data_IF_998283807404
#
_entry.id   IF_998283807404
#
_cell.length_a   1.000
_cell.length_b   1.000
_cell.length_c   1.000
_cell.angle_alpha   90.00
_cell.angle_beta   90.00
_cell.angle_gamma   90.00
#
_symmetry.space_group_name_H-M   'P 1'
#
loop_
_entity.id
_entity.type
_entity.pdbx_description
1 polymer ?
#
# COMPACT_ATOMS: atom_id res chain seq x y z
N UNK A 1 -21.72 -31.02 16.88
CA UNK A 1 -21.82 -30.18 16.97
C UNK A 1 -21.29 -30.09 16.53
N UNK A 2 -20.63 -29.79 16.63
CA UNK A 2 -20.32 -29.35 16.52
C UNK A 2 -19.68 -28.75 16.01
N UNK A 3 -19.71 -28.39 16.25
CA UNK A 3 -19.40 -28.42 15.80
C UNK A 3 -18.92 -27.61 15.22
N UNK A 4 -19.39 -27.12 15.37
CA UNK A 4 -19.01 -26.84 14.90
C UNK A 4 -18.59 -26.24 14.53
N UNK A 5 -18.63 -26.03 14.85
CA UNK A 5 -18.56 -25.89 14.56
C UNK A 5 -17.61 -25.46 14.15
N UNK A 6 -17.29 -25.65 13.69
CA UNK A 6 -17.02 -25.35 13.68
C UNK A 6 -16.40 -24.74 12.56
N UNK A 7 -16.60 -24.96 12.81
CA UNK A 7 -16.16 -24.52 12.47
C UNK A 7 -15.99 -23.54 12.64
N UNK A 8 -16.51 -23.84 11.99
CA UNK A 8 -16.04 -22.61 12.18
C UNK A 8 -14.68 -22.21 11.74
N UNK A 9 -13.75 -22.68 11.65
CA UNK A 9 -12.50 -22.07 11.57
C UNK A 9 -11.94 -22.00 10.05
N UNK A 10 -12.03 -22.79 9.17
CA UNK A 10 -11.87 -22.93 7.91
C UNK A 10 -12.57 -22.15 6.85
N UNK A 11 -12.98 -21.98 6.86
CA UNK A 11 -13.89 -20.66 5.97
C UNK A 11 -13.12 -19.16 6.71
N UNK A 12 -12.96 -19.43 8.23
CA UNK A 12 -12.10 -18.57 8.74
C UNK A 12 -10.84 -17.89 8.18
N UNK A 13 -10.23 -18.58 7.58
CA UNK A 13 -8.97 -18.70 6.78
C UNK A 13 -8.89 -17.83 5.42
N UNK A 14 -10.19 -17.86 4.76
CA UNK A 14 -10.53 -16.88 4.15
C UNK A 14 -10.57 -15.27 4.63
N UNK A 15 -11.46 -15.62 5.35
CA UNK A 15 -12.16 -14.23 5.73
C UNK A 15 -11.10 -13.38 6.32
N UNK A 16 -10.08 -13.57 7.05
CA UNK A 16 -9.53 -12.61 7.55
C UNK A 16 -8.23 -12.23 7.21
N UNK A 17 -8.38 -12.79 5.32
CA UNK A 17 -7.78 -12.00 3.97
C UNK A 17 -8.93 -10.96 4.34
N UNK A 18 -9.85 -11.06 3.68
CA UNK A 18 -10.74 -10.26 3.29
C UNK A 18 -10.96 -8.79 4.72
N UNK A 19 -10.85 -9.01 5.95
CA UNK A 19 -10.54 -8.36 6.37
C UNK A 19 -9.27 -7.55 6.71
N UNK A 20 -7.99 -8.35 6.11
CA UNK A 20 -7.07 -7.15 6.18
C UNK A 20 -7.16 -6.55 4.75
N UNK A 21 -8.21 -6.96 4.14
CA UNK A 21 -8.12 -5.96 2.39
C UNK A 21 -7.78 -4.67 2.69
N UNK A 22 -7.10 -3.73 1.86
CA UNK A 22 -7.25 -2.46 1.75
C UNK A 22 -8.24 -2.15 1.09
N UNK A 23 -8.99 -1.30 1.38
CA UNK A 23 -10.39 -0.54 1.04
C UNK A 23 -9.59 0.33 0.19
N UNK A 24 -9.62 0.55 -1.10
CA UNK A 24 -9.53 1.95 -2.36
C UNK A 24 -10.16 2.93 -2.12
N UNK A 25 -11.69 3.03 -1.35
CA UNK A 25 -11.86 4.04 -1.12
C UNK A 25 -11.67 5.27 -0.11
N UNK A 26 -11.49 3.68 1.09
CA UNK A 26 -10.59 4.31 2.11
C UNK A 26 -9.28 5.21 2.01
N UNK A 27 -8.34 4.44 1.52
CA UNK A 27 -7.09 4.89 1.11
C UNK A 27 -7.18 6.16 0.33
N UNK A 28 -7.76 6.44 -0.58
CA UNK A 28 -7.80 7.39 -1.38
C UNK A 28 -8.64 8.47 -0.92
N UNK A 29 -9.47 8.21 0.21
CA UNK A 29 -10.38 9.60 1.01
C UNK A 29 -8.99 10.02 1.64
N UNK A 30 -8.01 8.86 2.46
CA UNK A 30 -7.21 9.31 3.54
C UNK A 30 -5.96 10.24 2.64
N UNK A 31 -5.93 10.49 1.19
CA UNK A 31 -4.67 10.87 0.73
C UNK A 31 -5.18 11.83 -0.39
N UNK A 32 -6.35 11.99 -0.46
CA UNK A 32 -6.74 13.09 -1.61
C UNK A 32 -6.78 12.54 -2.88
N UNK A 33 -7.25 11.03 -3.19
CA UNK A 33 -7.15 10.51 -4.67
C UNK A 33 -8.41 9.64 -4.84
N UNK A 34 -8.58 10.10 -6.07
CA UNK A 34 -9.52 9.23 -6.86
C UNK A 34 -8.85 7.86 -7.27
N UNK A 35 -10.45 7.00 -7.36
CA UNK A 35 -9.94 5.60 -7.67
C UNK A 35 -8.57 5.55 -8.72
N UNK A 36 -9.20 6.17 -9.94
CA UNK A 36 -7.88 6.30 -11.08
C UNK A 36 -6.61 6.89 -10.37
N UNK A 37 -6.88 7.66 -9.66
CA UNK A 37 -5.32 8.36 -9.36
C UNK A 37 -4.53 7.54 -8.53
N UNK A 38 -5.61 6.73 -7.63
CA UNK A 38 -5.02 5.58 -7.18
C UNK A 38 -4.53 4.52 -7.89
N UNK A 39 -5.15 4.35 -8.42
CA UNK A 39 -4.67 2.88 -9.79
C UNK A 39 -3.46 3.61 -10.36
N UNK A 40 -3.09 4.56 -10.67
CA UNK A 40 -2.07 4.98 -11.26
C UNK A 40 -0.67 5.08 -10.62
N UNK A 41 -0.93 5.42 -9.14
CA UNK A 41 0.03 5.51 -7.73
C UNK A 41 1.00 4.48 -8.16
N UNK A 42 -0.10 3.61 -8.11
CA UNK A 42 0.89 1.53 -7.84
C UNK A 42 1.04 1.10 -8.70
N UNK A 43 0.47 1.69 -10.00
CA UNK A 43 1.01 1.20 -11.20
C UNK A 43 0.31 0.13 -12.08
N UNK A 44 -1.13 0.31 -11.50
CA UNK A 44 -2.44 -0.66 -12.36
C UNK A 44 -3.29 0.59 -13.06
N UNK A 45 -4.13 -1.00 -13.84
CA UNK A 45 -4.92 -0.17 -14.28
C UNK A 45 -6.35 -0.22 -14.04
N UNK A 46 -7.26 1.32 -14.37
CA UNK A 46 -8.18 1.67 -12.98
C UNK A 46 -8.89 0.56 -12.84
N UNK A 47 -9.27 -0.57 -14.00
CA UNK A 47 -10.39 -1.78 -13.44
C UNK A 47 -9.95 -2.78 -12.25
N UNK A 48 -8.68 -3.00 -12.04
CA UNK A 48 -8.12 -3.37 -10.99
C UNK A 48 -8.95 -2.57 -9.55
N UNK A 49 -9.19 -1.59 -9.51
CA UNK A 49 -10.13 -1.23 -8.54
C UNK A 49 -11.68 -0.93 -8.27
N UNK A 50 -11.99 -1.22 -9.55
CA UNK A 50 -13.34 -1.18 -9.87
C UNK A 50 -14.11 -2.33 -10.21
N UNK A 51 -12.97 -3.70 -10.16
CA UNK A 51 -13.75 -5.21 -10.14
C UNK A 51 -13.61 -5.29 -9.16
N UNK A 52 -14.61 -6.37 -8.82
CA UNK A 52 -14.71 -6.62 -7.08
C UNK A 52 -13.85 -7.68 -7.00
N UNK A 53 -13.64 -8.93 -8.34
CA UNK A 53 -12.85 -9.79 -8.49
C UNK A 53 -11.14 -9.28 -8.64
N UNK A 54 -11.41 -8.18 -9.37
CA UNK A 54 -9.49 -7.54 -9.61
C UNK A 54 -9.11 -6.95 -8.16
N UNK A 55 -10.30 -6.28 -7.59
CA UNK A 55 -9.90 -5.65 -6.21
C UNK A 55 -9.32 -6.97 -5.04
N UNK A 56 -9.80 -7.91 -5.04
CA UNK A 56 -9.01 -9.23 -4.19
C UNK A 56 -8.21 -9.92 -5.11
N UNK A 57 -7.50 -9.47 -6.02
CA UNK A 57 -6.63 -9.71 -6.58
C UNK A 57 -5.35 -9.93 -5.47
N UNK A 58 -4.00 -10.80 -5.68
CA UNK A 58 -3.08 -10.65 -4.93
C UNK A 58 -2.22 -9.68 -5.14
N UNK A 59 -2.50 -9.41 -6.74
CA UNK A 59 -1.32 -8.53 -7.07
C UNK A 59 -1.59 -7.01 -6.70
N UNK A 60 -3.44 -6.33 -6.76
CA UNK A 60 -3.98 -5.32 -6.59
C UNK A 60 -3.41 -5.12 -5.21
N UNK A 61 -3.99 -6.20 -3.83
CA UNK A 61 -4.05 -5.95 -2.65
C UNK A 61 -2.65 -5.77 -2.23
N UNK A 62 -1.57 -6.45 -3.21
CA UNK A 62 -0.50 -6.06 -2.00
C UNK A 62 -0.06 -4.73 -2.83
N UNK A 63 -0.05 -4.17 -3.94
CA UNK A 63 0.14 -2.74 -4.63
C UNK A 63 -0.52 -2.16 -3.22
N UNK A 64 -1.92 -2.03 -2.95
CA UNK A 64 -2.49 -0.99 -2.04
C UNK A 64 -1.50 -1.11 -0.84
N UNK A 65 -1.27 -2.03 -0.16
CA UNK A 65 -0.82 -2.94 1.47
C UNK A 65 0.39 -1.81 1.30
N UNK A 66 1.47 -2.02 -0.64
CA UNK A 66 2.71 -1.57 -0.25
C UNK A 66 2.63 -0.23 0.10
N UNK A 67 1.62 0.82 -1.03
CA UNK A 67 1.59 1.84 -0.83
C UNK A 67 1.20 2.42 0.52
N UNK A 68 0.18 1.95 1.23
CA UNK A 68 -0.46 2.31 2.26
C UNK A 68 0.47 2.07 3.30
N UNK A 69 1.39 1.08 3.78
CA UNK A 69 2.37 0.33 4.85
C UNK A 69 3.68 2.14 4.52
N UNK A 70 3.91 2.35 3.12
CA UNK A 70 4.96 3.35 2.96
C UNK A 70 4.73 4.81 3.56
N UNK A 71 3.20 5.51 3.02
CA UNK A 71 2.86 6.35 3.06
C UNK A 71 2.19 6.88 4.73
N UNK A 72 1.76 5.46 5.03
CA UNK A 72 1.88 5.69 6.60
C UNK A 72 3.02 5.95 7.37
N UNK A 73 4.07 4.92 6.86
CA UNK A 73 5.69 5.43 7.70
C UNK A 73 5.59 7.13 7.48
N UNK A 74 5.95 7.71 6.49
CA UNK A 74 6.14 8.99 5.62
C UNK A 74 5.28 9.85 6.63
N UNK A 75 4.33 9.37 6.58
CA UNK A 75 3.38 10.34 7.18
C UNK A 75 3.82 10.81 8.38
N UNK A 76 4.31 9.93 9.79
CA UNK A 76 4.85 10.29 10.97
C UNK A 76 5.65 11.10 11.05
N UNK A 77 6.76 11.77 9.44
CA UNK A 77 7.90 12.37 10.12
C UNK A 77 7.25 13.52 9.19
N UNK A 78 6.92 12.88 8.31
CA UNK A 78 7.00 14.40 6.92
C UNK A 78 5.78 15.13 7.38
N UNK A 79 4.61 15.28 8.11
CA UNK A 79 3.74 16.03 8.53
C UNK A 79 2.41 16.00 8.35
N UNK A 80 2.37 14.78 7.74
CA UNK A 80 0.92 14.54 7.72
C UNK A 80 0.87 13.56 5.78
N UNK A 81 -0.83 13.30 5.82
CA UNK A 81 -0.96 12.65 4.43
C UNK A 81 -0.42 13.55 3.15
N UNK A 82 -1.05 14.56 3.39
CA UNK A 82 -0.75 15.83 2.51
C UNK A 82 0.78 15.42 1.81
N UNK A 83 1.93 15.71 3.01
CA UNK A 83 3.11 15.38 3.13
C UNK A 83 3.75 14.57 1.97
N UNK A 84 3.29 13.01 3.00
CA UNK A 84 3.48 12.17 2.86
C UNK A 84 2.78 11.81 1.14
N UNK A 85 1.97 11.90 0.83
CA UNK A 85 1.68 11.86 -0.63
C UNK A 85 2.54 12.94 -1.54
N UNK A 86 3.14 13.82 -1.10
CA UNK A 86 3.55 14.50 -2.18
C UNK A 86 5.09 14.39 -2.01
N UNK A 87 5.80 13.45 -0.99
CA UNK A 87 7.14 12.63 -0.87
C UNK A 87 6.97 11.59 -2.26
N UNK A 88 6.02 10.67 -1.75
CA UNK A 88 5.61 10.00 -2.54
C UNK A 88 5.41 10.35 -3.79
N UNK A 89 5.20 11.36 -4.37
CA UNK A 89 4.95 11.68 -5.70
C UNK A 89 6.30 11.96 -6.21
N UNK A 90 6.99 12.61 -5.30
CA UNK A 90 7.76 13.86 -6.31
C UNK A 90 9.26 13.77 -5.73
N UNK A 91 9.35 13.20 -4.26
CA UNK A 91 10.77 13.19 -4.02
C UNK A 91 11.94 12.27 -4.72
N UNK A 92 12.96 12.42 -5.36
CA UNK A 92 13.83 11.57 -5.94
C UNK A 92 14.72 11.04 -4.86
N UNK A 93 14.90 9.88 -4.92
CA UNK A 93 15.57 9.16 -3.40
C UNK A 93 16.99 8.86 -3.93
N UNK A 94 17.79 9.65 -3.45
CA UNK A 94 19.63 9.21 -4.28
C UNK A 94 20.00 7.85 -3.89
N UNK A 95 19.53 6.79 -3.10
CA UNK A 95 19.59 5.41 -2.75
C UNK A 95 19.37 4.69 -4.38
N UNK A 96 18.17 5.14 -5.11
CA UNK A 96 17.90 4.80 -5.94
C UNK A 96 18.22 5.68 -7.44
N UNK A 97 19.05 6.02 -7.45
CA UNK A 97 19.14 6.57 -8.81
C UNK A 97 18.18 7.87 -8.80
N UNK A 98 17.62 8.68 -8.02
CA UNK A 98 16.83 9.74 -8.09
C UNK A 98 15.27 9.22 -8.33
N UNK A 99 15.24 7.79 -8.25
CA UNK A 99 13.64 7.15 -8.70
C UNK A 99 12.94 7.87 -7.43
N UNK A 100 11.43 7.83 -7.66
CA UNK A 100 11.03 8.03 -6.25
C UNK A 100 10.29 7.21 -5.66
N UNK A 101 9.28 7.10 -4.66
CA UNK A 101 8.58 6.28 -4.30
C UNK A 101 7.88 5.39 -5.19
N UNK A 102 6.97 6.37 -5.76
CA UNK A 102 5.93 5.88 -6.56
C UNK A 102 6.14 5.02 -7.81
N UNK A 103 7.27 4.94 -8.29
CA UNK A 103 8.25 4.86 -9.26
C UNK A 103 8.92 3.40 -8.76
N UNK A 104 9.16 2.95 -7.41
CA UNK A 104 9.70 1.91 -7.20
C UNK A 104 8.57 1.30 -7.07
N UNK A 105 7.42 1.50 -6.50
CA UNK A 105 6.13 0.73 -6.19
C UNK A 105 5.32 0.33 -7.10
N UNK A 106 5.45 1.06 -7.76
CA UNK A 106 4.51 0.64 -9.81
C UNK A 106 5.79 -0.26 -10.15
N UNK A 107 6.80 -0.47 -10.21
CA UNK A 107 8.03 -1.32 -10.93
C UNK A 107 8.17 -2.61 -10.15
N UNK A 108 7.42 -3.12 -8.83
CA UNK A 108 7.50 -3.84 -7.84
C UNK A 108 8.35 -3.99 -7.12
N UNK A 109 9.30 -2.71 -6.92
CA UNK A 109 10.51 -2.80 -5.92
C UNK A 109 10.25 -2.03 -4.47
N UNK A 110 8.55 -2.22 -4.26
CA UNK A 110 8.69 -1.71 -2.55
C UNK A 110 9.25 -2.27 -1.73
N UNK A 111 9.82 -3.35 -1.80
CA UNK A 111 10.55 -4.17 -0.57
C UNK A 111 11.69 -3.54 -0.65
N UNK A 112 12.55 -3.01 -1.90
CA UNK A 112 13.64 -2.77 -1.53
C UNK A 112 13.40 -1.19 -0.92
N UNK A 113 12.32 -0.57 -1.13
CA UNK A 113 12.20 0.84 -0.28
C UNK A 113 11.73 0.52 0.74
N UNK A 114 10.81 -0.54 1.29
CA UNK A 114 10.89 -0.34 2.97
C UNK A 114 12.37 -0.89 3.43
N UNK A 115 12.74 -1.91 2.85
CA UNK A 115 14.49 -1.62 3.65
C UNK A 115 15.25 -0.47 3.82
N UNK A 116 14.71 0.45 2.84
CA UNK A 116 15.87 1.23 2.69
C UNK A 116 15.12 2.61 3.93
N UNK A 117 13.76 2.63 4.20
CA UNK A 117 13.66 3.23 5.18
C UNK A 117 13.44 2.57 6.56
N UNK A 118 13.36 1.20 6.44
CA UNK A 118 14.19 0.73 7.78
C UNK A 118 15.77 0.84 7.98
N UNK A 119 16.39 1.56 7.36
CA UNK A 119 17.75 1.51 7.55
C UNK A 119 17.52 2.98 8.14
N UNK A 120 16.71 3.74 7.39
CA UNK A 120 16.44 5.43 7.55
C UNK A 120 15.90 5.36 9.35
N UNK A 121 15.27 4.73 9.52
CA UNK A 121 14.46 4.26 11.00
C UNK A 121 15.68 4.46 11.71
N UNK A 122 16.80 3.37 11.66
CA UNK A 122 17.20 2.71 12.71
C UNK A 122 18.96 3.77 12.66
N UNK A 123 19.05 4.04 11.67
CA UNK A 123 20.55 5.35 11.88
C UNK A 123 20.44 6.10 11.34
N UNK A 124 19.21 6.93 10.95
CA UNK A 124 19.03 7.70 9.87
C UNK A 124 18.95 9.18 10.45
N UNK A 125 18.87 8.80 11.85
CA UNK A 125 18.31 10.15 13.30
C UNK A 125 19.47 9.91 13.81
N UNK A 126 20.44 8.94 13.95
CA UNK A 126 21.31 8.68 14.74
C UNK A 126 21.90 10.29 14.84
#
# INVERSE_FOLDING_TARGET
MASPKSKPATPAATRPRTDNAVSPIKLGHDYGLTKRQLAETIGLAPQALYKRERLGAAKTQSRLREMNEILTRVAGWAGGPAQAMAWYRAEPIPAFGGRTAESLVKSGQAGQLRDYLDSIAIGGFA
#
